data_IF_346255632361
#
_entry.id   IF_346255632361
#
_cell.length_a   1.000
_cell.length_b   1.000
_cell.length_c   1.000
_cell.angle_alpha   90.00
_cell.angle_beta   90.00
_cell.angle_gamma   90.00
#
_symmetry.space_group_name_H-M   'P 1'
#
loop_
_entity.id
_entity.type
_entity.pdbx_description
1 polymer ?
#
# COMPACT_ATOMS: atom_id res chain seq x y z
N UNK A 1 -24.77 -39.37 36.03
CA UNK A 1 -24.50 -38.57 36.40
C UNK A 1 -23.65 -37.64 35.30
N UNK A 2 -24.29 -36.11 35.92
CA UNK A 2 -23.42 -35.27 34.50
C UNK A 2 -21.88 -34.52 35.54
N UNK A 3 -21.03 -34.97 34.22
CA UNK A 3 -19.56 -34.50 34.80
C UNK A 3 -19.66 -33.30 34.53
N UNK A 4 -19.54 -32.20 35.02
CA UNK A 4 -19.69 -30.88 35.05
C UNK A 4 -17.93 -30.90 34.96
N UNK A 5 -17.33 -29.53 33.46
CA UNK A 5 -16.06 -29.56 33.32
C UNK A 5 -16.02 -28.30 34.27
N UNK A 6 -14.57 -27.84 34.79
CA UNK A 6 -14.08 -27.00 35.23
C UNK A 6 -13.43 -25.83 34.21
N UNK A 7 -13.96 -24.53 34.89
CA UNK A 7 -13.75 -23.34 33.73
C UNK A 7 -12.22 -23.30 34.05
N UNK A 8 -11.40 -23.00 33.15
CA UNK A 8 -9.90 -22.85 32.87
C UNK A 8 -9.94 -21.33 33.16
N UNK A 9 -9.27 -20.51 34.01
CA UNK A 9 -8.50 -19.07 33.96
C UNK A 9 -7.61 -18.65 33.43
N UNK A 10 -7.75 -17.62 33.03
CA UNK A 10 -6.62 -17.07 32.26
C UNK A 10 -4.93 -17.18 33.27
N UNK A 11 -4.01 -17.85 32.65
CA UNK A 11 -2.40 -17.07 33.65
C UNK A 11 -2.17 -16.00 32.88
N UNK A 12 -2.43 -15.40 34.05
CA UNK A 12 -0.92 -14.07 34.58
C UNK A 12 -0.22 -14.66 35.16
N UNK A 13 0.91 -14.67 33.77
CA UNK A 13 2.60 -15.43 33.90
C UNK A 13 3.28 -14.33 33.92
N UNK A 14 3.86 -14.93 35.35
CA UNK A 14 5.21 -13.86 36.20
C UNK A 14 6.12 -13.61 35.13
N UNK A 15 7.34 -12.71 34.71
CA UNK A 15 8.11 -12.68 34.10
C UNK A 15 9.60 -13.57 34.42
N UNK A 16 9.67 -14.28 35.71
CA UNK A 16 10.51 -14.98 36.05
C UNK A 16 10.81 -16.22 35.68
N UNK A 17 9.91 -17.35 35.07
CA UNK A 17 10.30 -18.34 35.05
C UNK A 17 11.04 -18.61 33.01
N UNK A 18 11.78 -18.14 32.44
CA UNK A 18 12.50 -18.29 31.54
C UNK A 18 14.21 -18.27 31.50
N UNK A 19 14.74 -18.37 32.45
CA UNK A 19 15.99 -18.40 33.00
C UNK A 19 16.53 -20.20 32.97
N UNK A 20 15.80 -20.89 33.46
CA UNK A 20 15.95 -22.29 33.48
C UNK A 20 15.23 -23.45 32.90
N UNK A 21 15.96 -23.97 31.85
CA UNK A 21 15.74 -24.99 31.50
C UNK A 21 17.19 -25.39 30.72
N UNK A 22 17.37 -27.02 31.24
CA UNK A 22 18.30 -27.60 31.03
C UNK A 22 18.61 -28.54 30.51
N UNK A 23 17.59 -28.50 29.11
CA UNK A 23 17.14 -29.68 28.19
C UNK A 23 18.46 -29.54 26.82
N UNK A 24 19.37 -28.74 26.67
CA UNK A 24 20.86 -29.28 25.76
C UNK A 24 20.44 -29.09 24.55
N UNK A 25 18.99 -28.80 23.71
CA UNK A 25 18.60 -28.37 22.57
C UNK A 25 18.61 -27.28 22.09
N UNK A 26 19.30 -27.03 21.39
CA UNK A 26 19.97 -25.48 20.80
C UNK A 26 18.52 -24.85 20.38
N UNK A 27 18.44 -23.63 20.42
CA UNK A 27 17.53 -23.45 19.60
C UNK A 27 17.73 -23.05 17.80
N UNK A 28 16.98 -23.63 17.48
CA UNK A 28 16.93 -23.82 15.77
C UNK A 28 17.28 -21.78 15.14
N UNK A 29 19.00 -22.43 15.12
CA UNK A 29 19.21 -21.10 14.24
C UNK A 29 18.94 -20.55 13.08
N UNK A 30 17.72 -19.30 13.60
CA UNK A 30 17.69 -18.44 12.40
C UNK A 30 18.07 -18.38 10.81
N UNK A 31 17.48 -18.94 10.13
CA UNK A 31 18.23 -18.47 8.93
C UNK A 31 18.56 -17.26 8.57
N UNK A 32 19.70 -16.88 8.34
CA UNK A 32 19.95 -15.10 8.17
C UNK A 32 20.53 -15.34 6.96
N UNK A 33 18.78 -14.83 6.56
CA UNK A 33 18.38 -14.52 4.83
C UNK A 33 17.38 -13.80 4.97
N UNK A 34 17.69 -12.57 5.69
CA UNK A 34 16.51 -11.22 5.53
C UNK A 34 17.15 -10.20 4.80
N UNK A 35 17.64 -10.42 3.09
CA UNK A 35 18.01 -9.22 3.03
C UNK A 35 17.22 -7.97 2.70
N UNK A 36 17.56 -6.91 3.39
CA UNK A 36 16.70 -5.81 3.82
C UNK A 36 16.15 -5.62 2.50
N UNK A 37 15.02 -5.22 1.96
CA UNK A 37 14.63 -4.54 0.77
C UNK A 37 15.70 -3.13 0.77
N UNK A 38 16.53 -2.57 -0.31
CA UNK A 38 16.57 -1.70 -0.55
C UNK A 38 16.20 -0.66 0.66
N UNK A 39 16.35 0.15 1.19
CA UNK A 39 15.66 1.70 2.11
C UNK A 39 15.69 2.14 0.54
N UNK A 40 14.13 2.91 0.18
CA UNK A 40 14.15 3.94 -0.61
C UNK A 40 15.30 5.25 0.10
N UNK A 41 15.70 6.43 -0.90
CA UNK A 41 16.76 7.11 -0.27
C UNK A 41 15.56 7.84 0.16
N UNK A 42 16.26 8.94 1.22
CA UNK A 42 15.24 9.64 1.55
C UNK A 42 14.52 10.33 1.19
N UNK A 43 14.92 10.86 0.12
CA UNK A 43 14.03 11.76 -0.63
C UNK A 43 13.24 11.79 -1.42
N UNK A 44 13.16 9.92 -1.72
CA UNK A 44 12.64 9.49 -2.97
C UNK A 44 11.25 10.30 -3.61
N UNK A 45 10.33 11.02 -2.40
CA UNK A 45 9.49 11.67 -3.00
C UNK A 45 9.47 13.34 -3.75
N UNK A 46 10.53 13.45 -4.07
CA UNK A 46 10.89 14.34 -4.76
C UNK A 46 11.21 14.09 -6.49
N UNK A 47 11.72 12.49 -6.50
CA UNK A 47 11.87 12.01 -7.58
C UNK A 47 10.27 11.30 -8.35
N UNK A 48 9.24 11.34 -7.82
CA UNK A 48 7.78 11.18 -8.22
C UNK A 48 7.74 11.93 -9.34
N UNK A 49 6.60 11.09 -10.40
CA UNK A 49 6.64 11.87 -11.52
C UNK A 49 5.15 12.88 -10.66
N UNK A 50 5.55 13.68 -12.49
CA UNK A 50 4.08 14.60 -12.16
C UNK A 50 3.08 13.94 -12.40
N UNK A 51 1.85 14.56 -11.32
CA UNK A 51 0.50 13.86 -11.74
C UNK A 51 -0.30 14.21 -12.90
N UNK A 52 0.18 15.62 -12.94
CA UNK A 52 -0.55 16.15 -14.34
C UNK A 52 -0.26 15.10 -15.41
N UNK A 53 0.81 15.06 -15.75
CA UNK A 53 1.72 13.89 -16.52
C UNK A 53 1.21 12.24 -16.66
N UNK A 54 1.26 11.84 -15.23
CA UNK A 54 1.13 10.72 -15.02
C UNK A 54 -0.43 10.48 -15.05
N UNK A 55 -1.33 11.01 -14.70
CA UNK A 55 -2.76 10.66 -15.09
C UNK A 55 -3.32 11.16 -16.46
N UNK A 56 -2.43 12.16 -17.11
CA UNK A 56 -2.49 11.80 -18.50
C UNK A 56 -1.88 10.93 -19.32
N UNK A 57 -1.52 9.98 -18.88
CA UNK A 57 -0.95 8.57 -19.56
C UNK A 57 -1.49 7.78 -19.31
N UNK A 58 -2.32 7.22 -17.86
CA UNK A 58 -3.13 6.09 -17.57
C UNK A 58 -4.76 6.46 -17.79
N UNK A 59 -4.77 8.05 -17.73
CA UNK A 59 -6.24 8.08 -17.66
C UNK A 59 -7.33 8.36 -19.24
N UNK A 60 -7.85 7.61 -19.34
CA UNK A 60 -8.64 7.89 -21.07
C UNK A 60 -9.46 8.93 -20.73
N UNK A 61 -9.61 9.55 -21.78
CA UNK A 61 -10.31 10.59 -22.05
C UNK A 61 -10.27 12.10 -20.69
N UNK A 62 -9.32 12.35 -20.06
CA UNK A 62 -8.82 13.03 -19.13
C UNK A 62 -9.57 14.52 -19.29
N UNK A 63 -10.40 15.38 -19.08
CA UNK A 63 -10.76 16.62 -19.32
C UNK A 63 -9.60 17.97 -18.94
N UNK A 64 -9.95 18.80 -19.26
CA UNK A 64 -9.50 19.81 -18.49
C UNK A 64 -9.51 20.22 -17.16
N UNK A 65 -8.23 20.36 -16.48
CA UNK A 65 -8.39 20.98 -15.08
C UNK A 65 -9.48 22.09 -14.46
N UNK A 66 -10.23 21.96 -13.58
CA UNK A 66 -10.87 22.91 -12.71
C UNK A 66 -9.94 23.79 -12.57
N UNK A 67 -10.80 25.20 -11.58
CA UNK A 67 -10.05 26.20 -11.17
C UNK A 67 -9.39 25.81 -9.70
N UNK A 68 -9.30 24.42 -9.31
CA UNK A 68 -9.02 23.60 -7.79
C UNK A 68 -8.24 22.42 -8.31
N UNK A 69 -7.97 22.42 -9.71
CA UNK A 69 -6.44 21.69 -9.90
C UNK A 69 -7.31 20.29 -10.07
N UNK A 70 -8.50 20.14 -10.33
CA UNK A 70 -8.99 18.58 -10.44
C UNK A 70 -9.36 18.20 -11.88
N UNK A 71 -9.39 17.08 -12.16
CA UNK A 71 -9.57 16.66 -13.78
C UNK A 71 -10.20 15.80 -13.73
N UNK A 72 -11.40 15.60 -14.58
CA UNK A 72 -12.77 14.74 -14.59
C UNK A 72 -11.90 13.59 -16.03
N UNK A 73 -12.04 12.24 -15.93
CA UNK A 73 -11.67 10.85 -17.05
C UNK A 73 -12.67 9.92 -16.82
N UNK A 74 -12.54 8.83 -17.48
CA UNK A 74 -13.10 7.43 -17.36
C UNK A 74 -12.13 6.77 -16.15
N UNK A 75 -12.65 6.04 -15.42
CA UNK A 75 -11.59 5.40 -14.19
C UNK A 75 -11.05 4.19 -16.01
N UNK A 76 -10.15 3.53 -15.08
CA UNK A 76 -9.31 2.37 -15.83
C UNK A 76 -9.68 1.43 -14.98
N UNK A 77 -9.88 1.26 -13.96
CA UNK A 77 -10.32 0.24 -13.33
C UNK A 77 -11.66 -0.48 -13.24
N UNK A 78 -12.38 -0.07 -14.07
CA UNK A 78 -13.62 -0.61 -14.50
C UNK A 78 -14.32 0.18 -15.56
N UNK A 79 -15.39 -1.08 -16.80
CA UNK A 79 -15.68 -0.63 -17.96
C UNK A 79 -16.61 0.62 -17.71
N UNK A 80 -16.55 1.68 -17.46
CA UNK A 80 -17.29 2.90 -17.76
C UNK A 80 -17.57 4.01 -18.89
N UNK A 81 -18.55 4.00 -18.83
CA UNK A 81 -18.24 5.11 -20.64
C UNK A 81 -18.37 6.19 -19.88
N UNK A 82 -18.90 6.95 -18.59
CA UNK A 82 -19.02 7.89 -18.32
C UNK A 82 -17.80 8.21 -17.46
N UNK A 83 -17.33 9.71 -17.41
CA UNK A 83 -16.15 10.44 -16.47
C UNK A 83 -16.35 10.47 -15.09
N UNK A 84 -16.27 8.87 -14.39
CA UNK A 84 -16.73 8.86 -12.87
C UNK A 84 -15.25 9.13 -12.14
N UNK A 85 -14.27 9.15 -12.67
CA UNK A 85 -13.05 9.46 -12.33
C UNK A 85 -12.95 10.92 -12.02
N UNK A 86 -12.53 11.28 -10.95
CA UNK A 86 -11.67 12.70 -10.70
C UNK A 86 -10.58 12.94 -10.09
N UNK A 87 -9.34 13.32 -11.03
CA UNK A 87 -7.71 13.36 -10.22
C UNK A 87 -7.84 14.17 -10.02
N UNK A 88 -6.69 14.77 -8.81
CA UNK A 88 -5.71 16.11 -8.49
C UNK A 88 -4.74 16.06 -9.41
N UNK A 89 -4.47 17.05 -10.21
CA UNK A 89 -3.42 17.26 -10.63
C UNK A 89 -1.98 18.26 -10.01
N UNK A 90 -2.92 18.75 -9.62
CA UNK A 90 -2.35 20.10 -8.71
C UNK A 90 -1.93 19.76 -7.26
N UNK A 91 -0.50 19.68 -6.96
CA UNK A 91 -0.27 19.11 -5.76
C UNK A 91 0.94 17.87 -5.72
N UNK A 92 1.87 18.22 -5.23
CA UNK A 92 3.19 17.11 -4.83
C UNK A 92 2.63 15.81 -4.61
N UNK A 93 1.19 15.62 -4.32
CA UNK A 93 1.16 14.34 -4.05
C UNK A 93 0.15 13.41 -5.12
N UNK A 94 -0.46 14.43 -6.01
CA UNK A 94 -1.84 14.42 -6.57
C UNK A 94 -2.72 14.01 -5.74
N UNK A 95 -4.36 13.38 -6.35
CA UNK A 95 -5.01 12.14 -5.59
C UNK A 95 -5.83 12.23 -6.62
N UNK A 96 -6.87 10.77 -6.24
CA UNK A 96 -8.14 10.14 -7.21
C UNK A 96 -9.28 9.65 -6.30
N UNK A 97 -10.54 10.20 -6.95
CA UNK A 97 -11.64 9.53 -6.51
C UNK A 97 -12.25 8.66 -7.39
N UNK A 98 -12.77 7.59 -7.42
CA UNK A 98 -13.42 7.42 -8.27
C UNK A 98 -15.05 7.29 -7.78
N UNK A 99 -16.18 7.69 -7.80
CA UNK A 99 -17.55 8.33 -7.78
C UNK A 99 -18.07 6.78 -8.05
N UNK A 100 -18.04 5.90 -8.70
CA UNK A 100 -18.65 4.65 -8.80
C UNK A 100 -18.04 3.37 -7.80
N UNK A 101 -17.07 4.07 -7.15
CA UNK A 101 -16.77 2.76 -6.10
C UNK A 101 -15.73 2.00 -6.15
N UNK A 102 -14.77 2.51 -7.23
CA UNK A 102 -13.53 1.95 -6.61
C UNK A 102 -12.32 1.96 -6.14
N UNK A 103 -12.87 3.06 -5.09
CA UNK A 103 -11.64 3.46 -4.09
C UNK A 103 -11.12 5.80 -4.37
N UNK A 104 -10.20 5.34 -3.60
CA UNK A 104 -9.40 6.90 -3.75
C UNK A 104 -8.35 7.13 -2.91
N UNK A 105 -7.10 7.75 -3.10
CA UNK A 105 -6.09 7.76 -2.34
C UNK A 105 -5.00 8.74 -3.64
N UNK A 106 -3.76 8.73 -3.08
CA UNK A 106 -2.62 9.29 -3.40
C UNK A 106 -2.73 8.68 -4.65
N UNK A 107 -1.32 9.22 -5.36
CA UNK A 107 -0.89 8.89 -7.11
C UNK A 107 -0.31 7.40 -6.90
N UNK A 108 0.80 7.27 -5.75
CA UNK A 108 0.91 5.92 -5.40
C UNK A 108 0.21 4.66 -5.29
N UNK A 109 -0.84 4.93 -4.63
CA UNK A 109 -2.17 4.16 -4.29
C UNK A 109 -2.76 3.83 -5.77
N UNK A 110 -3.06 5.07 -6.57
CA UNK A 110 -3.52 4.72 -8.12
C UNK A 110 -3.27 3.89 -8.95
N UNK A 111 -1.40 4.11 -8.94
CA UNK A 111 -0.25 3.10 -9.27
C UNK A 111 -0.11 1.42 -9.18
N UNK A 112 -0.30 1.65 -7.42
CA UNK A 112 0.12 0.10 -7.22
C UNK A 112 -1.50 -0.42 -7.75
N UNK A 113 -2.72 0.27 -7.46
CA UNK A 113 -3.85 -0.05 -7.95
C UNK A 113 -4.03 -0.59 -9.48
N UNK A 114 -3.17 0.15 -9.83
CA UNK A 114 -3.44 -0.47 -11.58
C UNK A 114 -2.51 -1.21 -11.81
N UNK A 115 -1.05 -1.61 -11.06
CA UNK A 115 -0.45 -2.60 -11.44
C UNK A 115 -0.50 -4.03 -10.67
N UNK A 116 -1.79 -4.11 -9.35
CA UNK A 116 -1.60 -4.94 -8.49
C UNK A 116 -0.29 -4.93 -7.39
N UNK A 117 0.39 -3.69 -7.34
CA UNK A 117 1.89 -3.79 -6.47
C UNK A 117 1.29 -3.53 -5.45
N UNK A 118 2.53 -4.06 -4.34
CA UNK A 118 2.30 -3.55 -3.09
C UNK A 118 2.96 -2.13 -3.31
N UNK A 119 2.84 -1.04 -1.85
CA UNK A 119 3.26 0.01 -2.10
C UNK A 119 4.56 -0.02 -2.34
N UNK A 120 5.36 -0.78 -1.69
CA UNK A 120 6.96 -0.37 -1.26
C UNK A 120 7.39 -0.89 -3.78
N UNK A 121 6.96 -1.79 -4.01
CA UNK A 121 7.32 -2.36 -5.09
C UNK A 121 6.33 -1.07 -6.69
N UNK A 122 5.48 -0.39 -5.89
CA UNK A 122 5.06 0.78 -6.49
C UNK A 122 5.55 1.71 -6.51
N UNK A 123 6.07 2.67 -5.45
CA UNK A 123 7.22 3.39 -5.64
C UNK A 123 8.29 2.80 -6.65
N UNK A 124 9.01 1.61 -6.02
CA UNK A 124 10.16 1.38 -6.96
C UNK A 124 10.00 1.30 -8.46
N UNK A 125 8.32 1.11 -9.09
CA UNK A 125 8.12 1.22 -10.50
C UNK A 125 8.12 2.67 -11.09
N UNK A 126 7.69 3.47 -9.86
CA UNK A 126 6.88 5.24 -10.50
C UNK A 126 9.08 5.73 -10.24
N UNK A 127 9.68 5.07 -9.75
CA UNK A 127 10.89 5.81 -9.90
C UNK A 127 11.96 4.92 -10.92
N UNK A 128 11.90 4.70 -11.87
CA UNK A 128 12.12 3.87 -12.63
C UNK A 128 12.80 2.52 -12.42
N UNK A 129 12.67 1.84 -11.14
CA UNK A 129 13.23 0.87 -10.98
C UNK A 129 12.27 -0.32 -11.23
N UNK A 130 11.70 0.07 -11.80
CA UNK A 130 10.69 -1.50 -12.33
C UNK A 130 11.56 -2.49 -13.54
N UNK A 131 11.60 -3.79 -12.95
CA UNK A 131 12.49 -4.25 -13.62
C UNK A 131 11.70 -4.78 -15.13
#
# INVERSE_FOLDING_TARGET
MIRHLPKAKPHSGNLRAWIERKDGRGFPSRPSGSTKPARFPDNWREHMPDPAAYYGQHVAKLGKMNGTGWAQGVCPFHDDRNKSLSVCITGERGGWRCFAGCGGGDLIGFHSRLRGLDFKAAVRDLLGGGA
#
